data_IF_600997954183
#
_entry.id   IF_600997954183
#
_cell.length_a   1.000
_cell.length_b   1.000
_cell.length_c   1.000
_cell.angle_alpha   90.00
_cell.angle_beta   90.00
_cell.angle_gamma   90.00
#
_symmetry.space_group_name_H-M   'P 1'
#
loop_
_entity.id
_entity.type
_entity.pdbx_description
1 polymer ?
#
# COMPACT_ATOMS: atom_id res chain seq x y z
N UNK A 1 15.79 -8.62 -24.42
CA UNK A 1 17.04 -8.36 -23.94
C UNK A 1 16.70 -8.51 -21.91
N UNK A 2 16.81 -9.82 -21.04
CA UNK A 2 16.37 -10.04 -19.52
C UNK A 2 16.52 -9.16 -18.71
N UNK A 3 18.28 -8.29 -19.05
CA UNK A 3 18.71 -7.23 -17.91
C UNK A 3 18.47 -6.45 -18.14
N UNK A 4 18.41 -5.60 -19.28
CA UNK A 4 17.52 -4.56 -19.61
C UNK A 4 15.99 -4.15 -18.97
N UNK A 5 15.19 -5.45 -18.50
CA UNK A 5 13.97 -5.29 -18.39
C UNK A 5 14.05 -5.03 -17.00
N UNK A 6 15.03 -6.02 -16.15
CA UNK A 6 15.42 -5.72 -14.90
C UNK A 6 15.50 -4.68 -14.10
N UNK A 7 16.47 -4.20 -14.76
CA UNK A 7 17.29 -2.97 -14.72
C UNK A 7 16.22 -1.90 -14.62
N UNK A 8 14.93 -1.69 -16.03
CA UNK A 8 14.00 -1.00 -15.93
C UNK A 8 13.09 -0.87 -15.00
N UNK A 9 12.21 -2.24 -14.35
CA UNK A 9 11.90 -2.66 -13.39
C UNK A 9 12.24 -2.51 -12.26
N UNK A 10 13.16 -2.18 -11.78
CA UNK A 10 13.88 -2.16 -10.41
C UNK A 10 13.98 -0.37 -10.50
N UNK A 11 14.38 0.39 -11.47
CA UNK A 11 14.45 1.90 -11.60
C UNK A 11 13.23 2.48 -11.08
N UNK A 12 11.79 1.64 -11.72
CA UNK A 12 10.37 2.19 -11.73
C UNK A 12 10.06 1.71 -10.01
N UNK A 13 9.97 0.57 -9.66
CA UNK A 13 10.00 0.15 -8.80
C UNK A 13 10.91 1.26 -7.43
N UNK A 14 12.22 1.73 -7.65
CA UNK A 14 13.23 2.94 -6.58
C UNK A 14 12.24 3.95 -6.38
N UNK A 15 12.01 4.76 -8.32
CA UNK A 15 11.35 5.68 -8.37
C UNK A 15 10.53 5.69 -9.30
N UNK A 16 9.41 5.18 -8.91
CA UNK A 16 7.91 5.36 -9.25
C UNK A 16 7.62 7.30 -9.84
N UNK A 17 6.84 7.44 -10.85
CA UNK A 17 6.41 8.46 -11.03
C UNK A 17 6.18 9.53 -10.16
N UNK A 18 4.82 8.52 -9.54
CA UNK A 18 3.95 8.85 -8.26
C UNK A 18 4.55 8.03 -7.20
N UNK A 19 4.68 8.83 -6.01
CA UNK A 19 4.95 8.04 -4.35
C UNK A 19 3.67 7.01 -3.89
N UNK A 20 2.41 7.98 -4.45
CA UNK A 20 1.17 7.67 -3.93
C UNK A 20 0.03 7.78 -4.71
N UNK A 21 -0.90 7.14 -4.29
CA UNK A 21 -2.73 7.47 -5.15
C UNK A 21 -3.08 7.54 -3.96
N UNK A 22 -4.68 8.78 -4.16
CA UNK A 22 -5.36 9.11 -3.42
C UNK A 22 -6.68 8.71 -3.98
N UNK A 23 -7.59 8.44 -3.18
CA UNK A 23 -8.99 8.15 -3.41
C UNK A 23 -9.78 9.41 -2.59
N UNK A 24 -10.88 9.64 -2.49
CA UNK A 24 -11.97 9.99 -1.76
C UNK A 24 -12.95 9.52 -1.84
N UNK A 25 -13.41 8.34 -0.42
CA UNK A 25 -14.83 7.54 -0.39
C UNK A 25 -16.18 8.68 -0.74
N UNK A 26 -16.39 7.92 -2.08
CA UNK A 26 -17.95 8.53 -2.32
C UNK A 26 -19.48 8.36 -1.27
N UNK A 27 -19.35 7.21 -0.68
CA UNK A 27 -20.33 6.57 0.79
C UNK A 27 -19.22 5.99 1.61
N UNK A 28 -19.97 5.92 2.37
CA UNK A 28 -19.58 5.17 3.84
C UNK A 28 -19.16 3.60 2.81
N UNK A 29 -17.65 3.31 3.40
CA UNK A 29 -17.60 2.18 3.02
C UNK A 29 -16.48 1.24 3.99
N UNK A 30 -16.33 -0.17 3.62
CA UNK A 30 -15.55 -1.19 5.03
C UNK A 30 -14.38 -1.41 3.75
N UNK A 31 -13.18 -1.23 3.93
CA UNK A 31 -12.08 -1.84 3.19
C UNK A 31 -11.61 -3.28 4.53
N UNK A 32 -11.27 -4.43 3.41
CA UNK A 32 -11.33 -5.56 4.17
C UNK A 32 -9.42 -5.61 4.20
N UNK A 33 -8.98 -6.02 5.49
CA UNK A 33 -7.58 -6.26 5.69
C UNK A 33 -6.98 -7.64 5.11
N UNK A 34 -6.17 -7.72 4.20
CA UNK A 34 -5.79 -8.68 4.09
C UNK A 34 -4.87 -9.52 5.02
N UNK A 35 -4.96 -9.43 6.29
CA UNK A 35 -4.13 -9.97 7.32
C UNK A 35 -4.93 -9.15 8.64
N UNK A 36 -5.11 -10.21 9.56
CA UNK A 36 -5.86 -9.66 11.11
C UNK A 36 -4.80 -8.32 11.84
N UNK A 37 -4.83 -7.39 12.24
CA UNK A 37 -4.40 -6.49 12.85
C UNK A 37 -4.68 -5.95 14.11
N UNK A 38 -3.78 -6.22 15.43
CA UNK A 38 -4.18 -5.66 16.60
C UNK A 38 -4.78 -4.46 16.63
N UNK A 39 -5.27 -3.70 17.13
CA UNK A 39 -5.92 -2.34 17.43
C UNK A 39 -5.26 -2.21 18.64
N UNK A 40 -5.40 -0.60 19.13
CA UNK A 40 -4.85 0.07 20.55
C UNK A 40 -5.50 -0.52 21.30
N UNK A 41 -6.74 -0.49 21.00
CA UNK A 41 -7.77 -1.76 22.55
C UNK A 41 -7.48 -2.82 22.28
N UNK A 42 -6.60 -3.51 21.76
CA UNK A 42 -6.37 -4.97 21.81
C UNK A 42 -7.33 -5.92 20.73
N UNK A 43 -8.15 -5.49 20.20
CA UNK A 43 -9.35 -5.92 19.54
C UNK A 43 -8.28 -6.87 18.18
N UNK A 44 -9.25 -7.31 17.72
CA UNK A 44 -8.57 -8.32 16.14
C UNK A 44 -9.58 -7.30 15.22
N UNK A 45 -8.81 -6.42 14.56
CA UNK A 45 -9.71 -5.40 13.16
C UNK A 45 -9.32 -6.60 12.26
N UNK A 46 -10.42 -7.24 11.32
CA UNK A 46 -10.19 -7.71 10.13
C UNK A 46 -10.63 -6.18 8.98
N UNK A 47 -11.31 -5.16 8.80
CA UNK A 47 -11.46 -4.80 8.24
C UNK A 47 -11.39 -2.86 8.92
N UNK A 48 -11.71 -1.98 7.86
CA UNK A 48 -11.58 -0.55 8.65
C UNK A 48 -13.09 0.12 8.00
N UNK A 49 -13.40 0.60 8.47
CA UNK A 49 -14.41 1.83 7.92
C UNK A 49 -14.17 2.99 7.57
N UNK A 50 -14.57 3.37 6.37
CA UNK A 50 -14.19 4.47 6.07
C UNK A 50 -15.47 5.61 5.87
N UNK A 51 -15.73 6.80 6.39
CA UNK A 51 -17.00 7.60 6.36
C UNK A 51 -16.93 8.11 4.92
N UNK A 52 -18.13 8.24 4.18
CA UNK A 52 -18.18 9.67 3.16
C UNK A 52 -17.29 10.64 2.92
N UNK A 53 -16.32 11.16 2.26
CA UNK A 53 -15.48 11.98 2.09
C UNK A 53 -14.14 11.94 2.82
N UNK A 54 -13.76 10.46 3.09
CA UNK A 54 -12.62 9.97 4.13
C UNK A 54 -11.29 10.35 2.64
N UNK A 55 -10.50 10.58 3.17
CA UNK A 55 -9.17 10.46 1.97
C UNK A 55 -8.84 9.22 2.52
N UNK A 56 -8.47 8.44 1.38
CA UNK A 56 -7.27 7.23 1.27
C UNK A 56 -6.36 7.26 0.41
N UNK A 57 -5.25 7.28 0.82
CA UNK A 57 -3.74 7.37 0.64
C UNK A 57 -3.23 6.09 0.46
N UNK A 58 -2.93 5.38 -0.62
CA UNK A 58 -1.37 4.37 -0.84
C UNK A 58 -0.86 4.68 -1.24
N UNK A 59 0.24 4.15 -0.38
CA UNK A 59 1.57 4.94 -0.66
C UNK A 59 2.74 3.60 -1.38
N UNK A 60 2.67 4.06 -2.50
CA UNK A 60 3.22 3.66 -3.45
C UNK A 60 5.15 3.46 -3.21
N UNK A 61 5.67 4.37 -2.71
CA UNK A 61 6.77 3.95 -2.41
C UNK A 61 7.24 3.58 -1.17
N UNK A 62 6.51 3.12 -0.29
CA UNK A 62 6.68 2.35 0.77
C UNK A 62 6.05 0.60 0.87
N UNK A 63 5.45 0.64 -0.56
CA UNK A 63 5.39 -0.95 -0.47
C UNK A 63 6.13 -1.32 -1.70
N UNK A 64 6.70 -0.36 -2.70
CA UNK A 64 7.83 -0.79 -3.30
C UNK A 64 9.22 -0.61 -2.59
N UNK A 65 9.46 -0.10 -1.38
CA UNK A 65 10.99 -0.64 -0.52
C UNK A 65 10.37 -1.47 0.36
N UNK A 66 9.40 -2.36 0.58
CA UNK A 66 8.79 -3.22 1.86
C UNK A 66 9.72 -4.33 1.77
N UNK A 67 10.53 -4.67 3.01
CA UNK A 67 11.13 -5.66 3.08
C UNK A 67 10.44 -6.72 3.22
N UNK A 68 8.90 -6.41 3.72
CA UNK A 68 7.50 -7.94 3.49
C UNK A 68 7.89 -8.07 2.06
N UNK A 69 7.60 -7.26 0.95
CA UNK A 69 7.20 -7.97 -0.06
C UNK A 69 8.33 -7.89 -1.05
N UNK A 70 9.61 -7.38 -0.69
CA UNK A 70 10.82 -7.23 -1.22
C UNK A 70 11.85 -7.89 -1.09
N UNK A 71 12.03 -8.09 0.54
CA UNK A 71 12.98 -8.89 1.11
C UNK A 71 13.87 -8.28 1.90
N UNK A 72 14.96 -8.68 2.22
CA UNK A 72 15.99 -8.29 3.06
C UNK A 72 16.84 -7.09 2.01
N UNK A 73 16.72 -5.80 2.57
CA UNK A 73 18.11 -5.12 1.63
C UNK A 73 16.63 -3.97 0.77
N UNK A 74 15.28 -3.91 0.46
CA UNK A 74 14.73 -3.23 -0.57
C UNK A 74 14.61 -1.94 0.11
#
# INVERSE_FOLDING_TARGET
>A
LPLLHAVVYEALRLHPPKGNTTRVAAQDDVIPLSSRSITRSGETATSIRVAKGTVVVAPIWHLNTSETFWGPGA
#
